data_IF_246598086720
#
_entry.id   IF_246598086720
#
_cell.length_a   1.000
_cell.length_b   1.000
_cell.length_c   1.000
_cell.angle_alpha   90.00
_cell.angle_beta   90.00
_cell.angle_gamma   90.00
#
_symmetry.space_group_name_H-M   'P 1'
#
loop_
_entity.id
_entity.type
_entity.pdbx_description
1 polymer ?
#
# COMPACT_ATOMS: atom_id res chain seq x y z
N UNK A 1 -1.48 -3.12 -9.72
CA UNK A 1 -1.56 -2.10 -8.06
C UNK A 1 -0.57 -1.82 -7.58
N UNK A 2 0.39 -2.62 -7.35
CA UNK A 2 1.71 -2.15 -6.11
C UNK A 2 2.93 -1.40 -7.16
N UNK A 3 2.87 -1.02 -8.52
CA UNK A 3 3.70 -0.04 -9.33
C UNK A 3 2.52 0.87 -9.54
N UNK A 4 1.26 1.00 -9.57
CA UNK A 4 0.60 2.59 -9.39
C UNK A 4 0.60 2.74 -8.63
N UNK A 5 0.88 2.34 -7.14
CA UNK A 5 1.15 2.97 -5.86
C UNK A 5 2.67 3.73 -5.97
N UNK A 6 3.36 2.40 -6.23
CA UNK A 6 4.72 3.62 -6.02
C UNK A 6 4.85 4.53 -6.93
N UNK A 7 4.05 4.85 -8.28
CA UNK A 7 4.12 5.25 -9.58
C UNK A 7 3.35 6.75 -9.20
N UNK A 8 2.34 6.49 -8.22
CA UNK A 8 1.85 7.48 -7.26
C UNK A 8 2.60 8.51 -6.59
N UNK A 9 3.16 7.90 -5.55
CA UNK A 9 4.14 8.05 -4.69
C UNK A 9 5.52 9.01 -5.46
N UNK A 10 5.83 8.60 -6.70
CA UNK A 10 6.97 9.22 -6.93
C UNK A 10 6.40 10.54 -7.96
N UNK A 11 5.00 10.38 -8.37
CA UNK A 11 4.37 11.54 -8.78
C UNK A 11 4.45 13.20 -7.57
N UNK A 12 3.68 12.23 -6.42
CA UNK A 12 3.11 13.10 -5.27
C UNK A 12 4.69 13.98 -4.69
N UNK A 13 5.93 13.01 -4.44
CA UNK A 13 6.96 13.35 -4.45
C UNK A 13 7.65 14.85 -4.96
N UNK A 14 7.43 14.32 -6.38
CA UNK A 14 8.04 15.10 -7.32
C UNK A 14 7.39 16.87 -7.40
N UNK A 15 6.10 16.65 -6.99
CA UNK A 15 5.49 17.54 -7.30
C UNK A 15 5.56 18.53 -5.58
N UNK A 16 5.80 18.01 -4.76
CA UNK A 16 6.19 18.24 -3.68
C UNK A 16 7.11 19.56 -3.51
N UNK A 17 8.48 18.70 -4.60
CA UNK A 17 9.38 19.29 -4.58
C UNK A 17 9.60 20.29 -5.03
N UNK A 18 8.39 20.72 -6.09
CA UNK A 18 8.29 21.81 -6.52
C UNK A 18 7.54 22.87 -5.87
N UNK A 19 7.26 22.96 -4.71
CA UNK A 19 6.51 23.57 -4.11
C UNK A 19 7.34 24.00 -3.75
N UNK A 20 7.33 25.87 -3.56
CA UNK A 20 7.85 26.92 -2.22
C UNK A 20 7.93 26.36 -1.02
N UNK A 21 6.88 25.48 -0.45
CA UNK A 21 6.80 25.36 0.88
C UNK A 21 6.30 23.69 1.05
N UNK A 22 6.94 22.75 1.46
CA UNK A 22 6.78 21.30 1.39
C UNK A 22 5.59 21.19 2.31
N UNK A 23 4.96 20.43 1.62
CA UNK A 23 3.20 19.90 1.97
C UNK A 23 3.25 18.58 2.78
N UNK A 24 4.28 17.62 1.83
CA UNK A 24 4.52 16.48 2.80
C UNK A 24 5.93 16.84 3.12
N UNK A 25 6.36 16.38 4.55
CA UNK A 25 7.48 16.28 4.99
C UNK A 25 8.31 14.92 4.95
N UNK A 26 9.50 15.67 4.70
CA UNK A 26 10.73 14.24 4.49
C UNK A 26 10.61 13.16 4.98
N UNK A 27 9.92 13.25 5.77
CA UNK A 27 9.77 11.60 7.34
C UNK A 27 8.58 11.27 6.20
N UNK A 28 7.68 12.15 6.53
CA UNK A 28 6.52 11.12 5.84
C UNK A 28 6.41 10.60 4.22
N UNK A 29 7.31 11.12 3.88
CA UNK A 29 7.98 10.41 2.81
C UNK A 29 8.64 8.85 2.62
N UNK A 30 9.59 9.41 3.76
CA UNK A 30 10.56 8.26 4.04
C UNK A 30 9.92 7.09 4.33
N UNK A 31 9.05 7.61 5.56
CA UNK A 31 7.78 6.29 5.56
C UNK A 31 7.13 5.60 4.88
N UNK A 32 6.55 6.51 4.22
CA UNK A 32 5.57 5.73 3.06
C UNK A 32 6.29 5.29 1.62
N UNK A 33 7.93 5.13 1.61
CA UNK A 33 8.61 4.80 0.77
C UNK A 33 8.60 3.07 1.57
N UNK A 34 8.68 3.30 2.80
CA UNK A 34 9.17 2.20 3.72
C UNK A 34 7.68 0.91 3.85
N UNK A 35 7.02 1.73 3.87
CA UNK A 35 5.51 1.49 3.61
C UNK A 35 5.04 0.80 2.28
N UNK A 36 5.86 1.29 1.04
CA UNK A 36 5.54 0.82 -0.21
C UNK A 36 6.31 -0.47 -0.53
N UNK A 37 7.58 -0.85 0.25
CA UNK A 37 8.66 -1.96 0.53
C UNK A 37 7.55 -3.01 0.74
N UNK A 38 7.25 -2.50 2.21
CA UNK A 38 6.50 -3.98 3.03
C UNK A 38 5.36 -4.51 2.50
N UNK A 39 4.51 -3.51 1.65
CA UNK A 39 3.93 -3.76 0.19
C UNK A 39 3.87 -4.49 -0.60
N UNK A 40 5.18 -4.11 -1.04
CA UNK A 40 5.81 -5.45 -1.61
C UNK A 40 5.74 -6.60 -1.60
N UNK A 41 6.09 -7.15 -0.38
CA UNK A 41 6.41 -8.52 0.95
C UNK A 41 5.21 -8.59 0.63
N UNK A 42 4.20 -8.28 0.95
CA UNK A 42 2.74 -8.92 1.39
C UNK A 42 2.00 -9.08 0.30
N UNK A 43 2.42 -8.21 -1.07
CA UNK A 43 1.73 -8.81 -1.93
C UNK A 43 2.35 -10.22 -2.67
N UNK A 44 3.29 -10.33 -2.55
CA UNK A 44 4.21 -11.77 -2.59
C UNK A 44 2.89 -12.70 -1.98
N UNK A 45 3.31 -12.16 -0.48
CA UNK A 45 2.50 -13.30 0.49
C UNK A 45 1.29 -13.44 -0.01
N UNK A 46 0.24 -12.32 -0.21
CA UNK A 46 -0.85 -12.85 -0.61
C UNK A 46 -1.02 -13.74 -1.72
N UNK A 47 -0.01 -13.74 -2.65
CA UNK A 47 -0.46 -14.39 -4.10
C UNK A 47 0.21 -16.12 -3.71
N UNK A 48 1.05 -16.26 -2.95
CA UNK A 48 1.13 -17.47 -2.31
C UNK A 48 -0.02 -18.28 -0.84
N UNK A 49 -0.81 -17.45 -0.40
CA UNK A 49 -1.94 -18.28 0.17
C UNK A 49 -3.07 -17.80 -1.26
N UNK A 50 -3.41 -17.08 -1.80
CA UNK A 50 -4.07 -17.37 -3.19
C UNK A 50 -4.02 -19.08 -3.33
N UNK A 51 -2.72 -18.98 -4.16
CA UNK A 51 -2.13 -20.30 -4.75
C UNK A 51 -2.39 -21.30 -3.99
N UNK A 52 -2.13 -21.04 -2.62
CA UNK A 52 -2.54 -22.49 -1.67
C UNK A 52 -4.32 -22.81 -1.60
N UNK A 53 -5.10 -21.49 -1.80
CA UNK A 53 -6.29 -22.05 -1.82
C UNK A 53 -6.73 -22.73 -3.04
N UNK A 54 -6.25 -22.17 -3.75
CA UNK A 54 -6.32 -22.65 -5.63
C UNK A 54 -5.84 -23.87 -5.65
N UNK A 55 -5.20 -24.80 -4.71
CA UNK A 55 -4.96 -26.39 -4.64
C UNK A 55 -5.68 -26.85 -3.49
N UNK A 56 -6.68 -26.24 -3.13
CA UNK A 56 -7.68 -26.75 -2.00
C UNK A 56 -8.09 -28.24 -1.65
N UNK A 57 -8.13 -28.86 -2.75
CA UNK A 57 -8.70 -30.31 -2.92
C UNK A 57 -7.20 -31.22 -1.97
N UNK A 58 -6.26 -30.40 -1.72
CA UNK A 58 -5.07 -31.27 -0.95
C UNK A 58 -5.49 -30.52 0.47
N UNK A 59 -6.28 -29.60 1.01
CA UNK A 59 -6.41 -29.01 2.73
C UNK A 59 -8.03 -29.70 3.20
N UNK A 60 -7.15 -30.08 4.67
CA UNK A 60 -8.14 -30.22 5.58
C UNK A 60 -9.29 -29.15 5.39
N UNK A 61 -10.38 -29.01 6.01
CA UNK A 61 -11.60 -28.48 6.51
C UNK A 61 -10.85 -27.42 7.39
N UNK A 62 -10.12 -27.55 8.33
CA UNK A 62 -9.49 -26.46 9.33
C UNK A 62 -8.23 -25.74 8.68
N UNK A 63 -7.31 -26.33 7.72
CA UNK A 63 -6.55 -25.53 7.08
C UNK A 63 -7.02 -24.23 5.88
N UNK A 64 -7.83 -25.10 5.49
CA UNK A 64 -8.88 -24.00 4.50
C UNK A 64 -9.26 -22.67 5.49
N UNK A 65 -9.90 -23.34 6.29
CA UNK A 65 -10.03 -21.55 7.08
C UNK A 65 -9.57 -21.39 7.69
N UNK A 66 -8.37 -21.54 8.08
CA UNK A 66 -7.10 -20.80 8.58
C UNK A 66 -6.54 -20.25 7.30
N UNK A 67 -6.41 -20.67 6.51
CA UNK A 67 -6.29 -20.16 4.85
C UNK A 67 -6.86 -18.86 4.46
N UNK A 68 -8.06 -18.74 4.73
CA UNK A 68 -9.22 -17.74 4.57
C UNK A 68 -8.99 -17.02 5.92
N UNK A 69 -8.43 -17.25 7.21
CA UNK A 69 -8.47 -16.12 8.01
C UNK A 69 -6.91 -15.27 7.35
N UNK A 70 -5.76 -15.99 7.05
CA UNK A 70 -4.84 -15.12 6.56
C UNK A 70 -4.79 -14.74 5.46
N UNK A 71 -5.91 -15.08 4.54
CA UNK A 71 -6.05 -14.07 3.14
C UNK A 71 -6.99 -13.09 3.54
N UNK A 72 -8.19 -13.05 4.93
CA UNK A 72 -8.38 -11.78 4.95
C UNK A 72 -8.02 -11.05 5.88
N UNK A 73 -6.71 -10.91 6.47
CA UNK A 73 -5.86 -10.38 6.95
C UNK A 73 -4.48 -9.58 5.97
N UNK A 74 -4.69 -10.57 4.64
CA UNK A 74 -3.43 -10.24 3.80
C UNK A 74 -4.38 -8.83 3.31
N UNK A 75 -5.72 -8.60 3.05
CA UNK A 75 -6.47 -8.20 2.19
C UNK A 75 -6.99 -6.95 3.09
N UNK A 76 -6.45 -6.69 4.53
CA UNK A 76 -6.94 -5.85 5.26
C UNK A 76 -5.59 -5.00 5.29
N UNK A 77 -4.09 -5.57 5.32
CA UNK A 77 -3.41 -4.85 5.53
C UNK A 77 -3.02 -4.20 3.60
N UNK A 78 -3.69 -4.79 2.65
CA UNK A 78 -3.30 -4.39 1.41
C UNK A 78 -4.28 -3.06 1.48
N UNK A 79 -5.81 -3.12 1.88
CA UNK A 79 -6.44 -2.16 1.72
C UNK A 79 -5.81 -0.68 2.44
N UNK A 80 -5.15 -1.08 4.09
CA UNK A 80 -4.84 -0.21 5.00
C UNK A 80 -3.55 0.32 3.83
N UNK A 81 -2.69 0.26 2.93
CA UNK A 81 -1.44 0.48 2.25
C UNK A 81 -2.42 1.48 0.97
N UNK A 82 -3.47 1.11 0.56
CA UNK A 82 -3.74 2.43 -0.26
C UNK A 82 -4.60 3.36 0.25
N UNK A 83 -4.92 3.20 1.50
CA UNK A 83 -5.55 4.67 2.44
C UNK A 83 -4.29 5.06 2.68
N UNK A 84 -3.04 4.63 3.04
CA UNK A 84 -2.12 5.82 2.97
C UNK A 84 -1.81 6.55 2.27
N UNK A 85 -1.43 6.02 0.75
CA UNK A 85 -1.27 6.52 -0.22
C UNK A 85 -2.60 7.47 -0.25
N UNK A 86 -3.66 7.52 -0.33
CA UNK A 86 -4.82 8.28 -0.91
C UNK A 86 -4.69 9.99 0.41
N UNK A 87 -4.60 9.12 1.56
CA UNK A 87 -4.41 10.41 2.59
C UNK A 87 -3.23 11.09 1.98
N UNK A 88 -2.03 10.81 1.46
CA UNK A 88 -1.31 11.39 0.90
C UNK A 88 -1.73 12.44 -0.45
N UNK A 89 -2.05 12.03 -1.43
CA UNK A 89 -3.11 12.41 -2.15
C UNK A 89 -4.30 13.58 -1.58
N UNK A 90 -4.29 13.60 -0.96
CA UNK A 90 -5.74 14.41 -0.18
C UNK A 90 -4.79 15.76 0.33
N UNK A 91 -3.73 15.29 1.04
CA UNK A 91 -3.03 16.40 1.96
C UNK A 91 -2.43 17.26 0.85
N UNK A 92 -1.63 16.41 0.00
CA UNK A 92 -1.24 17.44 -1.08
C UNK A 92 -2.46 18.30 -2.32
N UNK A 93 -3.53 17.53 -2.23
CA UNK A 93 -4.73 18.32 -2.75
C UNK A 93 -5.17 19.36 -2.15
N UNK A 94 -4.86 19.37 -0.58
CA UNK A 94 -5.91 20.24 -0.02
C UNK A 94 -5.01 21.38 0.48
N UNK A 95 -3.53 21.18 0.03
CA UNK A 95 -2.72 22.41 0.76
C UNK A 95 -1.54 22.90 -0.20
N UNK A 96 -2.00 22.19 -1.64
CA UNK A 96 -0.94 22.56 -2.67
C UNK A 96 -1.29 24.27 -3.64
N UNK A 97 -2.44 24.72 -2.77
CA UNK A 97 -2.28 26.14 -3.92
C UNK A 97 -1.71 26.58 -2.74
N UNK A 98 -1.57 26.82 -0.94
CA UNK A 98 -1.11 27.16 -0.34
C UNK A 98 0.31 27.62 0.00
N UNK A 99 0.82 26.34 -1.06
CA UNK A 99 2.42 25.53 -0.67
C UNK A 99 2.98 26.31 -2.03
N UNK A 100 2.72 27.36 -2.87
CA UNK A 100 3.17 28.09 -4.17
C UNK A 100 2.85 29.62 -3.99
#
# INVERSE_FOLDING_TARGET
>A
MQNELFRTYNILSSINDSCRVKVITQEELNEQHTNLKDFQVMITELRNTLSKLENSDSLSVDETVETLLQLHLKLSDYIWHIDQIHELVKKMAGNYRDSN
#
